data_IF_982123961095
#
_entry.id   IF_982123961095
#
_cell.length_a   1.000
_cell.length_b   1.000
_cell.length_c   1.000
_cell.angle_alpha   90.00
_cell.angle_beta   90.00
_cell.angle_gamma   90.00
#
_symmetry.space_group_name_H-M   'P 1'
#
loop_
_entity.id
_entity.type
_entity.pdbx_description
1 polymer ?
#
# COMPACT_ATOMS: atom_id res chain seq x y z
N UNK A 1 30.25 -23.01 -6.19
CA UNK A 1 29.58 -22.83 -7.57
C UNK A 1 27.92 -22.43 -7.39
N UNK A 2 27.66 -21.49 -7.76
CA UNK A 2 25.89 -20.87 -7.27
C UNK A 2 25.36 -21.69 -8.45
N UNK A 3 24.80 -22.54 -8.09
CA UNK A 3 23.41 -23.06 -9.39
C UNK A 3 22.30 -21.57 -9.66
N UNK A 4 22.62 -20.81 -10.07
CA UNK A 4 21.68 -20.02 -10.24
C UNK A 4 20.50 -20.31 -10.10
N UNK A 5 19.52 -19.69 -9.17
CA UNK A 5 18.23 -19.89 -8.71
C UNK A 5 17.10 -19.39 -9.73
N UNK A 6 16.16 -20.01 -9.90
CA UNK A 6 15.07 -19.39 -10.25
C UNK A 6 14.24 -18.64 -9.91
N UNK A 7 13.66 -17.72 -9.59
CA UNK A 7 12.60 -16.68 -8.91
C UNK A 7 11.34 -17.01 -10.27
N UNK A 8 10.52 -16.49 -9.18
CA UNK A 8 9.06 -15.93 -10.25
C UNK A 8 8.88 -14.69 -9.18
N UNK A 9 8.49 -13.97 -10.43
CA UNK A 9 7.88 -12.73 -9.62
C UNK A 9 5.93 -12.33 -9.62
N UNK A 10 5.27 -12.38 -9.15
CA UNK A 10 3.86 -11.85 -9.72
C UNK A 10 4.12 -10.46 -9.29
N UNK A 11 3.49 -10.30 -10.29
CA UNK A 11 3.25 -8.52 -10.13
C UNK A 11 1.93 -7.80 -9.85
N UNK A 12 1.52 -6.72 -9.11
CA UNK A 12 -0.02 -5.77 -8.76
C UNK A 12 -0.15 -4.89 -10.37
N UNK A 13 -0.91 -4.49 -10.58
CA UNK A 13 -1.69 -3.54 -11.00
C UNK A 13 -1.48 -1.97 -10.49
N UNK A 14 -0.67 -1.53 -9.62
CA UNK A 14 -0.91 -0.46 -8.42
C UNK A 14 0.35 -0.15 -8.84
N UNK A 15 1.38 -0.81 -9.11
CA UNK A 15 2.60 -0.51 -9.42
C UNK A 15 3.69 -1.40 -10.01
N UNK A 16 3.35 -1.81 -11.10
CA UNK A 16 3.47 -2.50 -12.36
C UNK A 16 5.25 -2.70 -12.34
N UNK A 17 5.45 -1.38 -13.19
CA UNK A 17 6.90 -1.19 -13.67
C UNK A 17 8.01 -1.03 -12.15
N UNK A 18 7.54 -0.55 -11.14
CA UNK A 18 8.61 -0.31 -9.96
C UNK A 18 8.53 -2.01 -8.98
N UNK A 19 7.83 -2.65 -9.09
CA UNK A 19 7.99 -3.94 -9.05
C UNK A 19 9.05 -4.89 -9.63
N UNK A 20 8.63 -4.85 -11.29
CA UNK A 20 9.56 -5.27 -11.70
C UNK A 20 11.21 -4.59 -11.96
N UNK A 21 11.32 -3.55 -11.56
CA UNK A 21 12.46 -2.97 -11.69
C UNK A 21 13.20 -3.50 -10.43
N UNK A 22 12.55 -3.18 -9.10
CA UNK A 22 12.77 -3.45 -7.92
C UNK A 22 13.15 -5.14 -7.72
N UNK A 23 12.25 -6.26 -8.10
CA UNK A 23 12.35 -7.36 -7.81
C UNK A 23 13.50 -7.67 -9.42
N UNK A 24 13.90 -7.19 -10.17
CA UNK A 24 15.14 -7.89 -10.96
C UNK A 24 15.81 -7.54 -10.66
N UNK A 25 16.29 -6.17 -10.03
CA UNK A 25 17.51 -5.65 -9.43
C UNK A 25 17.99 -6.46 -8.42
N UNK A 26 16.91 -6.75 -6.95
CA UNK A 26 17.16 -7.40 -6.26
C UNK A 26 17.95 -9.13 -6.36
N UNK A 27 16.71 -9.64 -7.51
CA UNK A 27 16.72 -11.13 -7.53
C UNK A 27 18.15 -11.90 -8.57
N UNK A 28 18.41 -10.53 -9.39
CA UNK A 28 19.38 -10.72 -10.23
C UNK A 28 21.49 -10.71 -9.30
N UNK A 29 21.20 -9.42 -8.53
CA UNK A 29 22.17 -8.93 -7.63
C UNK A 29 22.17 -10.34 -6.28
N UNK A 30 21.18 -11.17 -6.18
CA UNK A 30 21.42 -12.66 -5.59
C UNK A 30 21.49 -13.93 -6.39
N UNK A 31 22.01 -13.82 -8.03
CA UNK A 31 22.72 -14.19 -8.58
C UNK A 31 21.17 -15.32 -9.13
N UNK A 32 20.39 -14.63 -9.12
CA UNK A 32 19.15 -15.38 -9.88
C UNK A 32 18.87 -14.59 -11.22
N UNK A 33 18.17 -16.04 -11.98
CA UNK A 33 17.48 -15.59 -13.29
C UNK A 33 15.33 -15.60 -12.37
N UNK A 34 14.97 -14.26 -12.96
CA UNK A 34 13.33 -14.30 -13.02
C UNK A 34 12.41 -14.09 -14.17
N UNK A 35 11.67 -14.98 -13.66
CA UNK A 35 10.31 -15.47 -14.35
C UNK A 35 8.87 -14.55 -14.16
N UNK A 36 8.63 -13.59 -14.48
CA UNK A 36 7.27 -12.27 -14.18
C UNK A 36 6.02 -12.77 -14.90
N UNK A 37 5.07 -13.33 -13.92
CA UNK A 37 3.87 -13.29 -14.22
C UNK A 37 3.05 -11.88 -13.70
N UNK A 38 2.57 -11.10 -14.83
CA UNK A 38 2.19 -9.46 -14.33
C UNK A 38 0.90 -9.94 -14.57
N UNK A 39 0.56 -8.52 -13.80
CA UNK A 39 -1.06 -8.72 -13.81
C UNK A 39 -1.66 -8.38 -15.34
N UNK A 40 -2.88 -9.28 -15.63
CA UNK A 40 -2.81 -9.04 -17.06
C UNK A 40 -3.60 -7.48 -17.60
N UNK A 41 -3.73 -6.79 -16.81
CA UNK A 41 -4.10 -4.96 -16.85
C UNK A 41 -2.98 -4.39 -17.25
N UNK A 42 -1.93 -4.68 -16.79
CA UNK A 42 -1.08 -3.84 -16.88
C UNK A 42 0.28 -4.91 -17.68
N UNK A 43 -0.39 -5.58 -18.39
CA UNK A 43 0.52 -6.65 -19.51
C UNK A 43 1.65 -5.99 -20.43
N UNK A 44 1.14 -4.87 -20.74
CA UNK A 44 1.61 -4.66 -22.19
C UNK A 44 2.99 -3.39 -21.20
N UNK A 45 2.67 -2.53 -20.28
CA UNK A 45 3.36 -1.80 -20.02
C UNK A 45 4.78 -2.42 -19.20
N UNK A 46 4.31 -3.38 -18.35
CA UNK A 46 5.13 -4.51 -17.85
C UNK A 46 6.10 -5.20 -18.89
N UNK A 47 5.92 -5.87 -19.90
CA UNK A 47 6.46 -6.08 -21.49
C UNK A 47 7.60 -5.11 -21.52
N UNK A 48 7.06 -3.63 -21.94
CA UNK A 48 7.75 -2.46 -22.27
C UNK A 48 9.09 -2.45 -21.67
N UNK A 49 8.64 -2.08 -20.28
CA UNK A 49 9.58 -1.94 -18.65
C UNK A 49 10.92 -3.27 -19.15
N UNK A 50 10.30 -4.33 -19.25
CA UNK A 50 11.31 -5.75 -19.40
C UNK A 50 11.63 -5.81 -20.58
N UNK A 51 11.79 -5.30 -21.49
CA UNK A 51 12.59 -5.31 -22.88
C UNK A 51 13.21 -3.96 -22.32
N UNK A 52 13.07 -3.03 -21.73
CA UNK A 52 13.61 -1.99 -21.36
C UNK A 52 15.07 -2.40 -20.28
N UNK A 53 14.70 -3.29 -19.32
CA UNK A 53 15.74 -4.00 -18.51
C UNK A 53 16.31 -4.99 -19.15
N UNK A 54 16.06 -5.52 -20.13
CA UNK A 54 16.61 -6.64 -20.97
C UNK A 54 17.49 -5.86 -21.99
N UNK A 55 17.71 -4.70 -22.36
CA UNK A 55 18.49 -4.20 -23.35
C UNK A 55 19.51 -3.76 -22.02
N UNK A 56 19.20 -3.06 -21.40
CA UNK A 56 20.14 -2.61 -20.29
C UNK A 56 21.35 -3.37 -19.72
N UNK A 57 20.93 -4.61 -19.49
CA UNK A 57 21.28 -6.12 -18.96
C UNK A 57 22.28 -6.14 -19.84
N UNK A 58 21.77 -6.38 -21.41
CA UNK A 58 22.89 -6.89 -21.86
C UNK A 58 23.82 -5.64 -22.39
N UNK A 59 23.37 -4.46 -22.47
CA UNK A 59 24.48 -3.29 -22.62
C UNK A 59 25.20 -3.44 -22.16
N UNK A 60 25.47 -4.06 -20.81
CA UNK A 60 26.11 -3.77 -19.57
C UNK A 60 27.05 -5.20 -19.31
N UNK A 61 26.98 -5.86 -20.56
CA UNK A 61 27.69 -7.33 -20.51
C UNK A 61 26.79 -8.34 -20.12
N UNK A 62 25.73 -8.21 -19.80
CA UNK A 62 24.98 -9.42 -19.03
C UNK A 62 24.55 -10.65 -20.01
N UNK A 63 23.96 -11.98 -19.72
CA UNK A 63 23.37 -12.48 -20.57
C UNK A 63 22.10 -12.34 -20.81
N UNK A 64 22.04 -12.46 -21.93
CA UNK A 64 20.40 -11.87 -22.48
C UNK A 64 19.03 -13.00 -22.09
N UNK A 65 18.41 -12.47 -21.56
CA UNK A 65 16.80 -13.57 -20.89
C UNK A 65 17.16 -13.80 -19.62
N UNK A 66 17.89 -12.69 -19.27
CA UNK A 66 17.74 -13.09 -17.39
C UNK A 66 16.44 -12.48 -16.60
N UNK A 67 15.87 -11.88 -17.20
CA UNK A 67 14.18 -11.80 -16.71
C UNK A 67 13.59 -12.01 -17.79
N UNK A 68 12.66 -12.75 -18.02
CA UNK A 68 11.66 -13.25 -19.04
C UNK A 68 10.06 -12.86 -18.37
N UNK A 69 8.57 -13.04 -19.10
CA UNK A 69 7.82 -12.67 -18.65
C UNK A 69 6.75 -14.17 -19.69
N UNK A 70 5.79 -14.49 -18.32
CA UNK A 70 4.69 -15.49 -19.19
C UNK A 70 4.02 -14.45 -20.54
N UNK A 71 3.60 -15.03 -21.65
CA UNK A 71 3.25 -14.48 -22.89
C UNK A 71 1.37 -14.09 -22.03
N UNK A 72 1.21 -15.22 -22.15
CA UNK A 72 -0.23 -14.96 -21.46
C UNK A 72 -0.04 -15.18 -19.80
N UNK A 73 -0.58 -13.75 -18.66
CA UNK A 73 -0.10 -13.92 -17.53
C UNK A 73 -1.70 -14.21 -17.17
N UNK A 74 -1.74 -15.91 -16.55
CA UNK A 74 -3.07 -16.44 -15.64
C UNK A 74 -2.76 -16.97 -14.64
N UNK A 75 -3.23 -17.31 -13.67
CA UNK A 75 -3.68 -18.10 -12.39
C UNK A 75 -2.85 -19.43 -12.55
N UNK A 76 -3.26 -20.36 -13.64
CA UNK A 76 -3.04 -21.52 -14.43
C UNK A 76 -1.31 -21.34 -14.59
N UNK A 77 -0.70 -20.17 -14.89
CA UNK A 77 0.70 -19.87 -15.08
C UNK A 77 1.67 -19.96 -13.79
N UNK A 78 0.74 -19.19 -12.52
CA UNK A 78 1.43 -19.19 -11.65
C UNK A 78 1.57 -20.42 -10.90
N UNK A 79 0.05 -21.81 -11.10
CA UNK A 79 0.26 -22.85 -10.58
C UNK A 79 1.30 -23.58 -11.05
N UNK A 80 1.69 -23.50 -12.33
CA UNK A 80 2.53 -24.00 -13.33
C UNK A 80 4.22 -23.69 -12.57
N UNK A 81 4.40 -22.73 -12.39
CA UNK A 81 5.30 -22.42 -11.76
C UNK A 81 5.88 -22.52 -10.40
N UNK A 82 4.62 -22.59 -9.46
CA UNK A 82 4.40 -22.94 -8.53
C UNK A 82 5.23 -24.57 -7.82
N UNK A 83 4.54 -25.45 -9.38
CA UNK A 83 4.74 -26.83 -9.44
C UNK A 83 6.28 -27.22 -10.38
N UNK A 84 7.01 -25.82 -10.56
CA UNK A 84 8.11 -26.29 -11.36
C UNK A 84 9.35 -26.51 -10.33
N UNK A 85 9.76 -27.69 -10.34
CA UNK A 85 11.26 -27.89 -9.13
C UNK A 85 12.48 -26.95 -9.12
N UNK A 86 12.39 -26.53 -10.58
CA UNK A 86 13.22 -25.32 -10.83
C UNK A 86 13.14 -24.28 -10.46
N UNK A 87 11.93 -23.48 -9.91
CA UNK A 87 12.08 -22.58 -9.28
C UNK A 87 11.82 -22.56 -7.88
N UNK A 88 12.66 -21.62 -7.23
CA UNK A 88 13.14 -21.85 -5.60
C UNK A 88 12.33 -20.67 -5.00
N UNK A 89 12.23 -19.65 -5.24
CA UNK A 89 11.33 -18.38 -4.54
C UNK A 89 10.61 -18.03 -5.32
N UNK A 90 9.17 -17.83 -4.65
CA UNK A 90 8.20 -17.26 -5.31
C UNK A 90 8.07 -15.72 -4.58
N UNK A 91 8.13 -14.86 -5.16
CA UNK A 91 7.57 -13.65 -4.70
C UNK A 91 6.67 -12.74 -5.56
N UNK A 92 5.61 -12.39 -4.58
CA UNK A 92 4.17 -12.15 -5.33
C UNK A 92 3.33 -10.61 -4.55
N UNK A 93 2.94 -10.10 -5.34
CA UNK A 93 1.96 -8.90 -4.31
C UNK A 93 1.04 -8.73 -5.25
N UNK A 94 0.24 -8.80 -4.85
CA UNK A 94 -1.47 -8.68 -5.02
C UNK A 94 -2.58 -9.05 -3.88
N UNK A 95 -3.55 -9.55 -4.45
CA UNK A 95 -5.03 -9.78 -4.15
C UNK A 95 -4.19 -11.18 -3.01
N UNK A 96 -5.33 -11.10 -1.89
CA UNK A 96 -5.01 -11.66 -0.73
C UNK A 96 -5.09 -13.77 -1.49
N UNK A 97 -6.17 -13.64 -2.09
CA UNK A 97 -6.38 -15.17 -3.21
C UNK A 97 -5.05 -15.32 -3.36
N UNK A 98 -4.24 -14.42 -4.44
CA UNK A 98 -3.37 -15.14 -5.12
C UNK A 98 -1.99 -15.45 -3.87
N UNK A 99 -2.04 -14.85 -2.62
CA UNK A 99 -0.50 -14.62 -2.07
C UNK A 99 -1.19 -16.51 -1.15
N UNK A 100 -2.35 -16.25 -0.59
CA UNK A 100 -2.60 -17.16 -0.16
C UNK A 100 -2.16 -18.82 -1.45
N UNK A 101 -2.47 -18.21 -2.24
CA UNK A 101 -2.13 -19.38 -3.44
C UNK A 101 -0.92 -20.22 -3.35
N UNK A 102 -0.07 -19.27 -3.32
CA UNK A 102 1.43 -18.90 -3.08
C UNK A 102 1.87 -19.61 -2.04
N UNK A 103 1.32 -18.97 -0.84
CA UNK A 103 2.05 -19.42 0.71
C UNK A 103 1.68 -21.06 1.08
N UNK A 104 0.67 -21.48 0.21
CA UNK A 104 0.60 -22.90 0.02
C UNK A 104 0.87 -23.85 -1.14
N UNK A 105 1.88 -23.22 -1.96
CA UNK A 105 2.63 -24.10 -3.11
C UNK A 105 3.68 -24.83 -2.76
N UNK A 106 4.12 -24.91 -1.07
CA UNK A 106 5.13 -25.73 -0.55
C UNK A 106 6.40 -24.65 -1.43
N UNK A 107 6.67 -24.10 -1.53
CA UNK A 107 7.87 -23.06 -1.70
C UNK A 107 7.99 -22.21 -0.48
N UNK A 108 9.59 -21.34 -0.51
CA UNK A 108 9.92 -20.39 -0.17
C UNK A 108 9.36 -19.09 -0.89
N UNK A 109 7.85 -18.20 0.26
CA UNK A 109 7.42 -17.19 -0.81
C UNK A 109 7.89 -16.27 0.27
N UNK A 110 7.69 -14.77 -0.60
CA UNK A 110 7.63 -13.57 -0.02
C UNK A 110 6.71 -13.32 -0.61
N UNK A 111 5.44 -13.46 0.26
CA UNK A 111 3.74 -12.09 -0.24
C UNK A 111 3.69 -11.20 0.78
N UNK A 112 3.19 -10.15 -0.74
CA UNK A 112 2.21 -9.07 0.14
C UNK A 112 0.67 -8.76 -0.43
N UNK A 113 0.22 -8.99 0.28
CA UNK A 113 -1.55 -8.80 0.37
C UNK A 113 -1.98 -7.62 0.01
N UNK A 114 -3.56 -7.34 0.35
CA UNK A 114 -3.70 -6.05 1.10
C UNK A 114 -3.25 -5.55 1.71
N UNK A 115 -3.50 -3.88 1.77
CA UNK A 115 -3.06 -2.57 2.87
C UNK A 115 -3.81 -2.42 3.39
N UNK A 116 -3.95 -1.90 4.50
CA UNK A 116 -5.00 -0.92 5.32
C UNK A 116 -4.04 0.14 6.49
N UNK A 117 -2.94 0.67 5.98
CA UNK A 117 -2.03 1.25 6.55
C UNK A 117 -2.59 2.17 7.63
N UNK A 118 -2.80 2.20 9.18
CA UNK A 118 -3.40 2.88 9.87
C UNK A 118 -2.11 4.11 10.06
N UNK A 119 -2.57 5.69 10.45
CA UNK A 119 -2.17 6.70 11.22
C UNK A 119 -2.57 6.30 12.78
N UNK A 120 -1.50 6.55 13.71
CA UNK A 120 -1.80 7.04 14.69
C UNK A 120 -0.89 8.48 15.11
N UNK A 121 -1.96 9.54 15.66
CA UNK A 121 -1.13 10.59 15.93
C UNK A 121 -1.81 11.07 17.54
N UNK A 122 -0.71 10.91 18.04
CA UNK A 122 -0.75 11.08 20.07
C UNK A 122 -0.83 12.59 20.51
N UNK A 123 -0.95 13.09 21.35
CA UNK A 123 -0.91 13.80 22.34
C UNK A 123 0.62 14.69 22.54
N UNK A 124 1.68 13.90 22.40
CA UNK A 124 2.80 14.56 21.92
C UNK A 124 3.18 14.76 20.49
N UNK A 125 2.72 14.64 19.18
CA UNK A 125 2.87 14.62 18.06
C UNK A 125 3.29 16.40 17.73
N UNK A 126 4.19 16.11 17.09
CA UNK A 126 4.21 17.68 16.20
C UNK A 126 3.36 17.63 14.98
N UNK A 127 2.23 18.69 15.40
CA UNK A 127 0.85 18.96 14.40
C UNK A 127 0.91 19.11 12.97
N UNK A 128 1.90 19.70 13.44
CA UNK A 128 2.29 20.44 12.22
C UNK A 128 3.11 19.85 10.69
N UNK A 129 3.75 18.98 11.31
CA UNK A 129 4.91 18.06 10.65
C UNK A 129 3.88 16.80 10.48
N UNK A 130 3.28 16.41 11.20
CA UNK A 130 2.03 15.58 11.01
C UNK A 130 1.02 15.80 9.67
N UNK A 131 0.35 16.72 9.97
CA UNK A 131 -0.50 17.17 9.02
C UNK A 131 0.27 17.29 7.61
N UNK A 132 1.29 18.06 7.40
CA UNK A 132 1.95 18.36 6.07
C UNK A 132 2.62 16.64 5.57
N UNK A 133 2.54 15.69 6.64
CA UNK A 133 3.06 14.34 6.07
C UNK A 133 2.39 13.51 5.27
N UNK A 134 1.14 13.09 6.59
CA UNK A 134 -0.06 12.78 6.22
C UNK A 134 -0.72 13.42 4.91
N UNK A 135 -0.77 14.04 4.99
CA UNK A 135 -1.20 14.43 3.73
C UNK A 135 -0.30 14.93 2.25
N UNK A 136 0.93 14.56 2.31
CA UNK A 136 1.84 14.18 1.72
C UNK A 136 1.91 12.98 0.99
N UNK A 137 1.73 11.56 2.13
CA UNK A 137 1.36 10.44 1.76
C UNK A 137 0.36 9.92 1.38
N UNK A 138 -0.74 10.58 2.05
CA UNK A 138 -2.44 10.28 1.73
C UNK A 138 -2.47 10.60 0.30
N UNK A 139 -1.98 11.27 -0.57
CA UNK A 139 -2.17 12.20 -1.56
C UNK A 139 -0.93 11.40 -2.68
N UNK A 140 -0.65 10.91 -2.53
CA UNK A 140 0.64 10.14 -3.37
C UNK A 140 0.16 9.47 -4.23
N UNK A 141 0.35 9.56 -5.27
CA UNK A 141 -0.45 8.54 -6.60
C UNK A 141 -1.92 8.47 -6.13
N UNK A 142 -2.34 9.34 -5.85
CA UNK A 142 -4.22 9.25 -5.69
C UNK A 142 -4.43 7.79 -4.79
N UNK A 143 -3.34 8.00 -4.04
CA UNK A 143 -3.91 6.60 -2.69
C UNK A 143 -3.76 5.30 -3.03
N UNK A 144 -3.11 5.17 -4.74
CA UNK A 144 -3.34 4.03 -5.14
C UNK A 144 -2.61 2.90 -4.40
N UNK A 145 -1.30 3.08 -3.90
CA UNK A 145 -0.56 2.36 -3.43
C UNK A 145 -1.11 1.84 -1.89
N UNK A 146 -0.80 0.56 -2.05
CA UNK A 146 -1.01 -0.43 -0.96
C UNK A 146 -0.24 -0.19 0.32
N UNK A 147 1.09 0.99 0.71
CA UNK A 147 1.75 1.26 1.66
C UNK A 147 1.19 2.87 2.00
N UNK A 148 0.31 3.42 1.25
CA UNK A 148 -0.06 4.64 1.29
C UNK A 148 -1.33 4.80 2.90
N UNK A 149 -0.94 6.01 3.34
CA UNK A 149 -2.13 6.33 4.63
C UNK A 149 -3.46 6.03 4.38
N UNK A 150 -4.54 5.33 5.05
CA UNK A 150 -5.83 5.12 4.68
C UNK A 150 -6.15 5.20 5.96
N UNK A 151 -6.00 5.54 7.14
CA UNK A 151 -6.90 5.94 7.81
C UNK A 151 -6.17 6.35 8.94
N UNK A 152 -6.27 7.61 10.14
CA UNK A 152 -5.87 8.10 10.94
C UNK A 152 -6.54 8.28 12.11
N UNK A 153 -5.88 7.75 12.95
CA UNK A 153 -6.41 7.94 14.51
C UNK A 153 -5.97 8.35 15.37
N UNK A 154 -6.21 9.80 15.81
CA UNK A 154 -5.98 10.99 16.05
C UNK A 154 -6.38 11.13 17.72
N UNK A 155 -5.55 10.94 18.93
CA UNK A 155 -5.81 11.21 20.09
C UNK A 155 -6.69 12.86 20.09
N UNK A 156 -7.81 12.63 21.15
CA UNK A 156 -8.23 14.45 21.41
C UNK A 156 -7.93 15.26 21.25
N UNK A 157 -6.44 15.54 22.08
CA UNK A 157 -5.96 16.87 22.23
C UNK A 157 -4.92 17.08 21.08
N UNK A 158 -4.83 16.11 19.97
CA UNK A 158 -4.15 16.54 18.57
C UNK A 158 -5.21 16.39 17.47
N UNK A 159 -6.28 16.21 17.74
CA UNK A 159 -6.98 16.01 16.37
C UNK A 159 -7.66 17.00 16.17
N UNK A 160 -8.24 18.25 16.37
CA UNK A 160 -8.62 19.49 15.70
C UNK A 160 -7.55 20.03 15.02
N UNK A 161 -6.27 20.15 16.14
CA UNK A 161 -5.03 21.11 15.66
C UNK A 161 -4.66 20.21 13.82
N UNK A 162 -4.62 19.02 14.05
CA UNK A 162 -4.22 17.84 12.79
C UNK A 162 -5.26 18.45 11.56
N UNK A 163 -6.85 18.29 12.06
CA UNK A 163 -7.90 18.91 10.94
C UNK A 163 -7.70 20.14 10.32
N UNK A 164 -7.04 21.18 11.08
CA UNK A 164 -6.44 22.50 10.97
C UNK A 164 -5.53 22.42 9.81
N UNK A 165 -4.38 21.60 10.26
CA UNK A 165 -3.34 21.34 9.50
C UNK A 165 -3.13 20.90 7.88
N UNK A 166 -4.53 19.67 7.76
CA UNK A 166 -4.58 19.24 6.72
C UNK A 166 -5.37 20.05 5.74
N UNK A 167 -6.28 20.95 5.90
CA UNK A 167 -7.06 21.80 5.37
C UNK A 167 -6.34 22.83 4.85
N UNK A 168 -4.88 23.15 5.83
CA UNK A 168 -4.09 24.37 5.43
C UNK A 168 -2.83 23.46 4.35
N UNK A 169 -3.27 22.41 4.34
CA UNK A 169 -2.46 22.02 3.18
C UNK A 169 -3.22 21.54 1.54
N UNK A 170 -4.11 22.08 1.97
CA UNK A 170 -5.29 21.95 0.84
C UNK A 170 -6.46 20.94 0.46
N UNK A 171 -6.11 19.66 1.78
CA UNK A 171 -7.71 19.24 1.91
C UNK A 171 -8.73 19.53 2.42
N UNK A 172 -9.52 19.33 1.38
CA UNK A 172 -10.81 19.34 1.80
C UNK A 172 -11.68 18.32 2.92
N UNK A 173 -12.38 18.97 3.47
CA UNK A 173 -13.23 18.50 4.85
C UNK A 173 -14.27 18.18 4.11
N UNK A 174 -14.75 16.83 4.25
CA UNK A 174 -16.23 16.72 3.75
C UNK A 174 -16.92 16.62 5.06
N UNK A 175 -18.39 17.24 4.99
CA UNK A 175 -19.36 16.98 5.93
C UNK A 175 -19.80 15.52 6.32
N UNK A 176 -20.51 15.50 7.36
CA UNK A 176 -21.13 14.26 7.40
C UNK A 176 -21.72 13.68 6.21
N UNK A 177 -22.82 14.84 5.78
CA UNK A 177 -24.32 14.51 4.78
C UNK A 177 -23.14 14.29 3.27
N UNK A 178 -22.11 14.97 2.77
CA UNK A 178 -21.18 14.21 2.07
C UNK A 178 -20.49 12.61 1.99
N UNK A 179 -19.97 12.93 3.52
CA UNK A 179 -19.77 11.28 3.34
C UNK A 179 -20.48 10.34 3.31
N UNK A 180 -21.18 10.02 3.83
CA UNK A 180 -22.21 9.46 3.36
C UNK A 180 -22.89 9.28 1.82
N UNK A 181 -22.82 10.38 1.56
CA UNK A 181 -23.34 10.32 -0.27
C UNK A 181 -22.03 9.66 -1.09
N UNK A 182 -21.35 9.70 -0.99
CA UNK A 182 -19.39 9.01 -1.23
C UNK A 182 -19.34 8.05 -0.81
N UNK A 183 -19.66 7.47 0.28
CA UNK A 183 -19.36 5.61 0.70
C UNK A 183 -20.73 5.16 -0.31
N UNK A 184 -21.80 5.48 -0.56
CA UNK A 184 -22.44 4.80 -1.62
C UNK A 184 -22.25 5.10 -3.12
N UNK A 185 -21.03 5.52 -3.25
CA UNK A 185 -20.68 6.12 -4.51
C UNK A 185 -19.21 4.98 -4.76
N UNK A 186 -18.22 5.46 -3.85
CA UNK A 186 -16.92 4.56 -3.96
C UNK A 186 -16.41 3.07 -3.82
N UNK A 187 -17.79 2.73 -2.64
CA UNK A 187 -17.76 1.67 -2.37
C UNK A 187 -19.17 0.89 -2.62
N UNK A 188 -19.06 -0.22 -2.70
CA UNK A 188 -20.29 -1.06 -3.03
C UNK A 188 -20.24 -2.43 -2.05
N UNK A 189 -21.94 -2.88 -1.66
CA UNK A 189 -21.83 -4.15 -0.73
C UNK A 189 -21.10 -5.16 -1.31
N UNK A 190 -20.43 -5.85 -0.30
CA UNK A 190 -19.51 -7.17 -0.63
C UNK A 190 -20.22 -8.41 -0.06
N UNK A 191 -20.26 -9.78 -1.28
CA UNK A 191 -21.10 -10.85 -0.62
C UNK A 191 -20.31 -11.37 0.32
N UNK A 192 -21.14 -11.69 1.34
CA UNK A 192 -20.92 -12.28 2.61
C UNK A 192 -21.27 -11.14 4.01
N UNK A 193 -21.08 -9.65 3.73
CA UNK A 193 -21.75 -8.54 4.33
C UNK A 193 -20.34 -6.86 4.13
N UNK A 194 -20.61 -6.44 4.62
CA UNK A 194 -19.99 -5.24 4.71
C UNK A 194 -19.50 -4.32 3.24
N UNK A 195 -18.42 -4.21 2.91
CA UNK A 195 -18.62 -2.91 1.90
C UNK A 195 -16.71 -3.62 1.10
N UNK A 196 -16.77 -3.31 -0.37
CA UNK A 196 -15.31 -3.25 -0.95
C UNK A 196 -15.93 -2.13 -1.64
N UNK A 197 -14.26 -1.97 -2.45
CA UNK A 197 -14.28 -0.75 -2.81
C UNK A 197 -14.62 -0.82 -4.74
N UNK A 198 -15.83 -0.11 -5.05
CA UNK A 198 -15.89 0.23 -5.98
C UNK A 198 -14.88 0.95 -7.04
N UNK A 199 -14.07 -0.80 -8.11
CA UNK A 199 -13.22 -0.36 -8.57
C UNK A 199 -12.44 0.69 -9.74
N UNK A 200 -13.92 1.25 -10.56
CA UNK A 200 -14.13 2.85 -11.33
C UNK A 200 -13.31 4.03 -10.58
N UNK A 201 -13.32 4.05 -9.09
CA UNK A 201 -12.60 4.96 -8.46
C UNK A 201 -11.54 5.07 -7.97
N UNK A 202 -10.46 3.76 -8.01
CA UNK A 202 -9.56 3.46 -7.38
C UNK A 202 -8.49 4.39 -8.21
N UNK A 203 -7.93 5.28 -8.27
CA UNK A 203 -6.77 6.14 -8.34
C UNK A 203 -7.22 7.29 -9.02
N UNK A 204 -8.13 7.10 -8.77
CA UNK A 204 -8.65 9.00 -9.72
C UNK A 204 -8.95 10.05 -8.46
N UNK A 205 -8.46 11.12 -9.30
CA UNK A 205 -8.18 12.31 -8.85
C UNK A 205 -9.60 13.06 -7.75
N UNK A 206 -8.60 12.97 -6.17
CA UNK A 206 -9.79 13.92 -5.18
C UNK A 206 -10.95 14.51 -6.02
N UNK A 207 -10.64 15.92 -6.80
CA UNK A 207 -11.49 16.49 -7.34
C UNK A 207 -12.87 15.85 -8.07
N UNK A 208 -12.46 14.98 -8.96
CA UNK A 208 -13.16 14.21 -10.10
C UNK A 208 -14.07 13.16 -8.96
N UNK A 209 -13.52 13.13 -7.67
CA UNK A 209 -14.25 11.76 -7.01
C UNK A 209 -15.52 13.21 -6.09
N UNK A 210 -14.84 14.10 -5.87
CA UNK A 210 -16.27 14.95 -5.13
C UNK A 210 -16.56 16.00 -5.90
N UNK A 211 -16.43 15.69 -7.24
CA UNK A 211 -17.71 15.88 -8.66
C UNK A 211 -18.82 15.30 -8.34
N UNK A 212 -18.72 13.87 -8.16
CA UNK A 212 -19.91 13.13 -8.21
C UNK A 212 -20.90 13.55 -7.05
N UNK A 213 -20.66 14.08 -5.51
CA UNK A 213 -21.51 14.69 -5.22
C UNK A 213 -21.65 16.28 -4.74
N UNK A 214 -21.37 16.74 -6.11
CA UNK A 214 -21.65 17.97 -6.20
C UNK A 214 -20.58 19.35 -5.64
N UNK A 215 -19.03 18.63 -5.40
CA UNK A 215 -18.65 19.66 -4.08
C UNK A 215 -17.55 19.58 -5.54
N UNK A 216 -17.35 20.90 -6.14
CA UNK A 216 -16.09 21.85 -6.95
C UNK A 216 -15.35 22.32 -6.25
N UNK A 217 -13.53 21.95 -6.30
CA UNK A 217 -12.78 22.23 -6.23
C UNK A 217 -11.65 22.06 -7.05
N UNK A 218 -10.42 23.13 -7.33
CA UNK A 218 -9.34 23.37 -7.79
C UNK A 218 -8.81 21.52 -7.96
N UNK A 219 -8.06 21.44 -9.11
CA UNK A 219 -7.66 20.77 -9.66
C UNK A 219 -6.09 20.55 -8.70
N UNK A 220 -6.10 21.41 -7.77
CA UNK A 220 -5.12 21.36 -7.09
C UNK A 220 -5.30 20.35 -5.47
N UNK A 221 -6.81 20.77 -5.09
CA UNK A 221 -7.08 19.78 -4.39
C UNK A 221 -7.41 18.14 -4.10
N UNK A 222 -5.73 17.84 -3.78
CA UNK A 222 -5.83 16.18 -3.72
C UNK A 222 -5.84 15.43 -3.15
N UNK A 223 -6.92 15.58 -2.13
CA UNK A 223 -7.11 14.75 -0.82
C UNK A 223 -8.39 15.31 -0.63
N UNK A 224 -9.51 14.46 0.24
CA UNK A 224 -10.78 14.25 1.11
C UNK A 224 -10.60 14.12 2.18
N UNK A 225 -10.82 14.55 3.40
CA UNK A 225 -10.76 13.73 4.70
C UNK A 225 -12.11 14.25 4.95
N UNK A 226 -12.61 12.93 6.08
CA UNK A 226 -13.84 13.67 6.81
C UNK A 226 -13.68 12.91 7.86
N UNK A 227 -14.63 13.43 9.23
CA UNK A 227 -14.29 12.89 10.45
C UNK A 227 -15.44 11.94 10.73
N UNK A 228 -15.03 10.82 10.72
CA UNK A 228 -15.72 9.38 10.92
C UNK A 228 -15.64 8.50 12.71
N UNK A 229 -16.54 7.47 12.54
CA UNK A 229 -16.15 6.71 14.21
C UNK A 229 -15.27 5.38 13.42
N UNK A 230 -14.60 4.63 14.36
CA UNK A 230 -13.46 3.77 13.96
C UNK A 230 -14.37 2.68 13.44
N UNK A 231 -15.26 2.27 13.64
CA UNK A 231 -16.57 1.42 12.44
C UNK A 231 -17.06 1.96 11.11
N UNK A 232 -16.48 2.86 10.98
CA UNK A 232 -17.32 3.64 9.61
C UNK A 232 -16.21 2.60 7.77
N UNK A 233 -16.90 2.60 7.72
CA UNK A 233 -16.92 1.65 5.86
C UNK A 233 -15.52 2.40 5.38
N UNK A 234 -15.19 3.87 5.60
CA UNK A 234 -14.00 4.11 5.32
C UNK A 234 -12.46 3.68 5.86
N UNK A 235 -12.68 3.19 7.38
CA UNK A 235 -11.97 3.49 8.42
C UNK A 235 -11.64 1.40 7.64
N UNK A 236 -12.55 0.87 7.36
CA UNK A 236 -12.13 -0.48 7.53
C UNK A 236 -11.93 -1.25 5.82
N UNK A 237 -12.04 -0.47 4.91
CA UNK A 237 -11.89 -1.04 3.63
C UNK A 237 -10.67 -0.04 3.01
N UNK A 238 -9.78 -0.61 2.23
CA UNK A 238 -8.84 -0.64 1.58
C UNK A 238 -9.29 0.52 0.53
N UNK A 239 -9.89 1.53 0.54
CA UNK A 239 -10.00 2.70 -1.00
C UNK A 239 -9.37 2.73 -1.53
N UNK A 240 -7.67 2.44 -1.67
CA UNK A 240 -7.02 2.99 -2.75
C UNK A 240 -7.62 4.35 -3.66
N UNK A 241 -7.71 5.66 -3.05
CA UNK A 241 -8.01 6.87 -3.58
C UNK A 241 -8.12 7.64 -2.43
N UNK A 242 -7.88 8.69 -3.02
CA UNK A 242 -7.54 10.26 -2.24
C UNK A 242 -8.56 10.60 -1.24
N UNK A 243 -9.08 9.84 -0.03
CA UNK A 243 -10.31 10.28 0.67
C UNK A 243 -9.79 9.63 1.69
N UNK A 244 -9.41 10.44 2.89
CA UNK A 244 -8.95 9.91 4.43
C UNK A 244 -9.62 10.21 5.23
N UNK A 245 -10.26 8.90 5.59
CA UNK A 245 -11.18 8.77 7.37
C UNK A 245 -9.86 9.19 8.57
N UNK A 246 -10.57 10.02 9.15
CA UNK A 246 -9.93 11.02 10.53
C UNK A 246 -10.55 10.49 11.60
N UNK A 247 -10.49 9.41 12.80
CA UNK A 247 -11.23 8.96 14.18
C UNK A 247 -10.86 9.75 15.14
N UNK A 248 -11.81 10.20 16.03
CA UNK A 248 -11.12 11.10 16.87
C UNK A 248 -11.01 9.98 17.92
N UNK A 249 -10.39 9.38 18.77
CA UNK A 249 -10.06 8.87 19.61
C UNK A 249 -9.71 9.20 21.36
N UNK A 250 -9.88 9.18 22.19
CA UNK A 250 -10.15 9.41 23.39
C UNK A 250 -8.75 9.20 24.30
N UNK A 251 -8.07 8.41 23.85
CA UNK A 251 -6.37 8.02 24.33
C UNK A 251 -5.71 7.44 23.46
N UNK A 252 -4.61 7.60 23.63
CA UNK A 252 -3.51 6.77 22.41
C UNK A 252 -3.65 5.03 22.79
N UNK A 253 -4.21 4.44 23.80
CA UNK A 253 -4.76 3.19 23.80
C UNK A 253 -5.83 2.94 22.88
N UNK A 254 -6.99 3.75 23.20
CA UNK A 254 -7.49 3.48 22.20
C UNK A 254 -7.67 3.63 20.55
N UNK A 255 -7.18 4.37 20.11
CA UNK A 255 -6.10 4.33 18.98
C UNK A 255 -5.22 3.56 18.23
N UNK A 256 -4.77 2.72 19.38
CA UNK A 256 -3.72 1.71 19.55
C UNK A 256 -4.71 0.66 18.71
N UNK A 257 -6.18 0.38 19.72
CA UNK A 257 -7.09 -0.78 19.57
C UNK A 257 -7.79 -0.70 18.39
N UNK A 258 -8.33 0.62 17.79
CA UNK A 258 -8.67 0.68 16.45
C UNK A 258 -7.68 0.36 15.16
N UNK A 259 -6.59 1.02 15.53
CA UNK A 259 -5.60 0.81 14.74
C UNK A 259 -5.18 -0.58 14.40
N UNK A 260 -5.09 -1.43 15.09
CA UNK A 260 -4.92 -2.75 15.44
C UNK A 260 -6.17 -3.82 14.39
N UNK A 261 -7.36 -3.20 14.91
CA UNK A 261 -8.79 -3.33 14.09
C UNK A 261 -8.61 -3.35 12.81
N UNK A 262 -8.53 -1.94 12.19
CA UNK A 262 -8.42 -1.74 11.04
C UNK A 262 -7.63 -2.13 10.09
N UNK A 263 -6.22 -2.30 10.48
CA UNK A 263 -5.11 -3.12 9.87
C UNK A 263 -5.52 -4.17 9.50
N UNK A 264 -6.52 -5.26 9.83
CA UNK A 264 -7.17 -6.62 9.79
C UNK A 264 -6.01 -7.90 9.78
N UNK A 265 -4.73 -7.29 10.24
CA UNK A 265 -3.89 -8.59 10.07
C UNK A 265 -3.01 -8.94 9.01
N UNK A 266 -3.22 -7.27 8.30
CA UNK A 266 -2.33 -7.77 6.89
C UNK A 266 -1.27 -7.85 7.16
N UNK A 267 -0.77 -7.01 8.59
CA UNK A 267 0.89 -7.11 8.76
C UNK A 267 1.75 -6.19 7.78
N UNK A 268 0.93 -5.22 7.02
CA UNK A 268 1.21 -4.68 5.52
C UNK A 268 2.33 -3.20 6.31
N UNK A 269 1.72 -2.23 6.71
CA UNK A 269 2.25 -0.71 6.95
C UNK A 269 1.49 -0.30 8.14
N UNK A 270 2.32 0.61 9.07
CA UNK A 270 1.72 1.71 10.08
C UNK A 270 2.20 2.01 10.00
N UNK A 271 1.97 3.68 10.58
CA UNK A 271 2.94 4.91 10.97
C UNK A 271 2.15 5.39 12.43
N UNK A 272 3.25 6.14 12.93
CA UNK A 272 2.97 6.69 13.99
C UNK A 272 3.82 8.35 14.12
N UNK A 273 2.89 9.19 14.52
CA UNK A 273 2.84 10.53 15.04
C UNK A 273 3.31 10.89 16.60
N UNK A 274 4.84 11.01 16.84
CA UNK A 274 4.36 11.10 17.96
C UNK A 274 6.18 11.20 18.69
N UNK A 275 6.23 12.15 19.78
CA UNK A 275 7.33 11.85 20.69
C UNK A 275 7.80 11.35 21.64
N UNK A 276 6.90 10.68 22.22
CA UNK A 276 7.03 9.56 23.02
C UNK A 276 7.63 8.33 22.74
N UNK A 277 8.52 7.79 23.21
CA UNK A 277 9.29 6.42 22.71
C UNK A 277 8.80 5.38 23.20
N UNK A 278 8.15 5.78 23.87
CA UNK A 278 7.05 4.40 25.02
C UNK A 278 6.04 3.95 23.72
N UNK A 279 4.96 5.52 23.54
CA UNK A 279 4.22 5.13 22.38
C UNK A 279 4.49 4.23 21.58
N UNK A 280 5.58 5.15 20.58
CA UNK A 280 5.96 4.36 19.49
C UNK A 280 6.18 2.83 19.72
N UNK A 281 7.34 2.15 20.82
CA UNK A 281 7.59 1.36 20.96
C UNK A 281 6.18 0.27 21.05
N UNK A 282 5.55 1.04 22.08
CA UNK A 282 3.78 0.19 22.42
C UNK A 282 2.85 -0.27 20.83
N UNK A 283 2.92 0.63 19.94
CA UNK A 283 2.53 0.54 18.74
C UNK A 283 2.79 -0.67 18.19
N UNK A 284 4.12 0.23 17.39
CA UNK A 284 4.95 -1.37 17.14
C UNK A 284 5.14 -2.71 17.46
N UNK A 285 5.21 -3.41 18.81
CA UNK A 285 4.94 -4.58 19.17
C UNK A 285 3.78 -5.23 18.77
N UNK A 286 2.23 -4.56 18.68
CA UNK A 286 1.27 -5.29 18.58
C UNK A 286 0.57 -4.84 16.94
N UNK A 287 1.17 -3.77 16.28
CA UNK A 287 0.62 -3.69 14.75
C UNK A 287 1.27 -4.90 14.28
N UNK A 288 2.69 -4.97 14.47
CA UNK A 288 3.76 -6.14 13.45
C UNK A 288 3.48 -6.05 12.31
N UNK A 289 3.49 -5.03 11.89
CA UNK A 289 3.96 -4.45 10.11
C UNK A 289 5.30 -4.54 10.07
N UNK A 290 5.21 -5.20 8.72
CA UNK A 290 6.92 -5.20 8.26
C UNK A 290 7.30 -3.98 7.65
N UNK A 291 6.33 -3.15 7.54
CA UNK A 291 6.82 -1.44 7.35
C UNK A 291 6.35 -0.74 8.57
N UNK A 292 7.04 0.35 9.43
CA UNK A 292 6.45 0.65 10.18
C UNK A 292 7.62 2.21 10.50
N UNK A 293 6.89 3.20 10.14
CA UNK A 293 7.43 4.57 9.88
C UNK A 293 6.81 5.44 11.28
N UNK A 294 7.93 6.42 11.76
CA UNK A 294 7.83 7.53 12.71
C UNK A 294 7.94 8.51 12.01
N UNK A 295 6.87 9.62 12.28
CA UNK A 295 7.57 11.57 12.09
C UNK A 295 7.37 11.36 10.75
N UNK A 296 7.11 10.32 9.62
CA UNK A 296 7.06 10.44 8.45
C UNK A 296 6.12 9.72 7.60
N UNK A 297 5.85 10.50 6.25
CA UNK A 297 4.84 9.98 5.10
C UNK A 297 5.28 8.57 4.90
N UNK A 298 4.40 7.24 5.24
CA UNK A 298 4.63 6.15 4.91
C UNK A 298 5.61 5.26 3.88
N UNK A 299 5.73 6.49 2.59
CA UNK A 299 6.20 6.39 1.75
C UNK A 299 7.42 6.29 1.82
N UNK A 300 8.06 6.76 3.14
CA UNK A 300 9.54 6.85 3.99
C UNK A 300 9.93 5.45 3.91
N UNK A 301 8.58 4.87 4.36
CA UNK A 301 9.40 3.28 4.86
C UNK A 301 10.05 2.42 3.48
N UNK A 302 9.54 2.72 1.60
CA UNK A 302 9.84 2.20 0.65
C UNK A 302 10.73 2.86 0.27
N UNK A 303 11.80 3.83 0.98
CA UNK A 303 12.57 4.81 0.43
C UNK A 303 12.43 6.07 -0.48
N UNK A 304 11.15 6.61 -0.19
CA UNK A 304 10.74 7.29 -0.56
C UNK A 304 10.98 8.76 0.14
N UNK A 305 11.98 9.77 -0.06
CA UNK A 305 11.84 10.73 0.82
C UNK A 305 12.14 10.47 2.29
N UNK A 306 12.68 9.00 2.68
CA UNK A 306 13.38 8.55 4.00
C UNK A 306 14.46 8.26 3.78
N UNK A 307 15.12 7.61 4.82
CA UNK A 307 16.58 7.31 5.26
C UNK A 307 16.91 5.94 4.81
N UNK A 308 15.31 5.29 4.50
CA UNK A 308 16.18 3.33 4.49
C UNK A 308 16.44 3.46 2.52
N UNK A 309 16.51 2.14 2.59
CA UNK A 309 16.76 1.38 1.38
C UNK A 309 15.31 1.77 0.55
N UNK A 310 15.67 1.92 -0.86
CA UNK A 310 14.19 1.63 -2.15
C UNK A 310 14.02 0.29 -1.76
N UNK A 311 12.97 -0.02 -1.62
CA UNK A 311 12.81 -1.38 -2.03
C UNK A 311 10.86 -1.34 -2.16
N UNK A 312 10.59 -1.97 -3.18
CA UNK A 312 9.16 -2.88 -3.59
C UNK A 312 9.09 -3.99 -2.88
N UNK A 313 9.78 -4.86 -2.53
CA UNK A 313 9.55 -6.30 -1.73
C UNK A 313 8.96 -6.15 -0.43
N UNK A 314 7.55 -6.62 -0.45
CA UNK A 314 6.74 -5.96 0.66
C UNK A 314 6.14 -7.25 0.90
N UNK A 315 6.80 -7.90 2.37
CA UNK A 315 6.34 -9.43 2.71
C UNK A 315 5.25 -9.49 3.99
N UNK A 316 4.53 -8.71 3.82
CA UNK A 316 3.01 -8.72 4.75
C UNK A 316 2.58 -9.68 5.52
N UNK A 317 1.97 -10.69 5.80
CA UNK A 317 1.77 -12.25 6.64
C UNK A 317 3.25 -12.83 6.64
N UNK A 318 3.78 -12.84 5.77
CA UNK A 318 4.72 -13.93 5.78
C UNK A 318 6.12 -13.51 6.65
N UNK A 319 6.19 -12.27 7.26
CA UNK A 319 7.58 -12.07 7.92
C UNK A 319 8.62 -11.82 6.85
N UNK A 320 8.82 -12.34 5.98
CA UNK A 320 9.74 -12.37 4.98
C UNK A 320 9.85 -10.85 3.95
N UNK A 321 10.77 -10.11 4.83
CA UNK A 321 10.87 -8.52 4.04
C UNK A 321 11.84 -8.21 3.99
#
# INVERSE_FOLDING_TARGET
YTTLFRSCSITPTTNPTETIINNTISMIAGGNTVVFNVHPRAKRVSADCLQALNTAIIEAGGPANLITMTREPTMENVDKMAANPKIRLMAGTGGMGMVNALLRSGKKCIGAGAGNPPVIVDETADIELAGRKIYEGASFDNNILCFAEKEVFAVNTAYDGLLHELQKQGAYLLNKAQTEQLVNIVLQPKKGGGHEVNKKWVGKDAARILETIGVHVPDTCRLAICEVPADHPFVLVEQMMPVLPIVRCQSFEQAVEDAVVAEHGNRHTASIFSKDVDHMTRFARVIETTIYVKNSATKAGVGIGGEGHCTMTIAGPTGEG
#
